data_IF_791026781117
#
_entry.id   IF_791026781117
#
_cell.length_a   1.000
_cell.length_b   1.000
_cell.length_c   1.000
_cell.angle_alpha   90.00
_cell.angle_beta   90.00
_cell.angle_gamma   90.00
#
_symmetry.space_group_name_H-M   'P 1'
#
loop_
_entity.id
_entity.type
_entity.pdbx_description
1 polymer ?
#
# COMPACT_ATOMS: atom_id res chain seq x y z
N UNK A 1 3.07 11.17 25.67
CA UNK A 1 2.32 10.65 25.39
C UNK A 1 1.12 11.84 26.05
N UNK A 2 0.28 12.29 24.77
CA UNK A 2 -0.95 13.63 24.82
C UNK A 2 -2.38 12.09 24.81
N UNK A 3 -3.02 12.46 26.24
CA UNK A 3 -3.85 11.49 26.10
C UNK A 3 -5.16 12.33 25.33
N UNK A 4 -5.25 13.48 24.75
CA UNK A 4 -6.46 13.66 24.42
C UNK A 4 -6.08 13.11 22.24
N UNK A 5 -5.05 13.30 22.32
CA UNK A 5 -4.44 12.64 20.88
C UNK A 5 -4.54 10.90 21.09
N UNK A 6 -4.51 10.60 21.85
CA UNK A 6 -4.74 9.14 22.24
C UNK A 6 -6.24 8.27 21.75
N UNK A 7 -7.42 9.53 22.58
CA UNK A 7 -8.76 9.45 22.62
C UNK A 7 -9.03 9.73 21.38
N UNK A 8 -8.67 10.68 20.64
CA UNK A 8 -8.92 11.42 19.25
C UNK A 8 -8.44 9.78 18.34
N UNK A 9 -7.46 9.35 18.25
CA UNK A 9 -6.90 8.13 18.00
C UNK A 9 -8.14 7.29 17.76
N UNK A 10 -8.93 6.49 19.22
CA UNK A 10 -9.67 5.61 19.40
C UNK A 10 -10.69 6.27 18.53
N UNK A 11 -11.55 7.08 19.14
CA UNK A 11 -12.54 7.88 18.21
C UNK A 11 -12.32 7.44 16.79
N UNK A 12 -11.14 7.96 15.84
CA UNK A 12 -10.92 7.88 14.22
C UNK A 12 -11.07 6.11 14.28
N UNK A 13 -10.25 5.45 14.76
CA UNK A 13 -10.65 3.64 15.09
C UNK A 13 -11.82 3.24 14.67
N UNK A 14 -12.63 4.14 15.88
CA UNK A 14 -14.35 3.39 16.20
C UNK A 14 -14.76 3.62 14.83
N UNK A 15 -14.60 5.41 14.28
CA UNK A 15 -15.31 5.53 13.14
C UNK A 15 -15.28 4.99 11.78
N UNK A 16 -13.93 4.24 11.46
CA UNK A 16 -13.32 3.41 10.62
C UNK A 16 -14.35 2.19 10.81
N UNK A 17 -14.59 1.41 11.95
CA UNK A 17 -15.45 0.59 12.09
C UNK A 17 -16.65 0.62 11.62
N UNK A 18 -17.09 1.76 12.67
CA UNK A 18 -18.46 1.99 12.60
C UNK A 18 -19.05 2.23 10.47
N UNK A 19 -18.20 2.84 9.51
CA UNK A 19 -18.14 3.19 8.50
C UNK A 19 -18.57 1.34 8.29
N UNK A 20 -17.24 0.39 7.96
CA UNK A 20 -17.45 -0.49 7.13
C UNK A 20 -18.29 -1.56 7.51
N UNK A 21 -18.20 -1.66 8.94
CA UNK A 21 -19.56 -2.45 9.47
C UNK A 21 -21.40 -2.02 9.09
N UNK A 22 -21.46 -0.70 8.90
CA UNK A 22 -22.93 -0.12 8.69
C UNK A 22 -22.95 -0.68 6.92
N UNK A 23 -21.90 -0.60 6.36
CA UNK A 23 -22.10 -1.46 4.76
C UNK A 23 -21.95 -2.80 4.90
N UNK A 24 -21.96 -3.63 5.51
CA UNK A 24 -21.92 -4.78 5.97
C UNK A 24 -20.93 -6.14 5.38
N UNK A 25 -19.85 -4.82 5.76
CA UNK A 25 -18.42 -5.93 5.56
C UNK A 25 -17.87 -6.55 6.76
N UNK A 26 -17.44 -7.23 6.62
CA UNK A 26 -16.96 -8.25 7.71
C UNK A 26 -15.45 -7.91 8.18
N UNK A 27 -15.57 -7.61 9.34
CA UNK A 27 -14.44 -7.46 10.37
C UNK A 27 -13.80 -9.13 10.54
N UNK A 28 -11.99 -8.80 10.19
CA UNK A 28 -11.74 -10.36 10.05
C UNK A 28 -10.81 -9.74 11.17
N UNK A 29 -9.94 -11.23 11.49
CA UNK A 29 -8.88 -11.09 12.79
C UNK A 29 -7.90 -11.80 12.14
N UNK A 30 -6.91 -12.31 11.51
CA UNK A 30 -6.03 -12.95 10.87
C UNK A 30 -4.94 -12.92 11.80
N UNK A 31 -3.87 -14.25 11.72
CA UNK A 31 -2.46 -14.05 12.32
C UNK A 31 -1.28 -12.67 11.85
N UNK A 32 -1.04 -12.73 12.61
CA UNK A 32 0.37 -11.44 12.38
C UNK A 32 1.67 -12.70 12.20
N UNK A 33 1.43 -13.77 12.29
CA UNK A 33 2.75 -14.53 12.07
C UNK A 33 1.84 -15.16 10.79
N UNK A 34 3.09 -15.69 9.81
CA UNK A 34 2.66 -16.66 8.82
C UNK A 34 4.22 -17.53 8.49
N UNK A 35 4.03 -18.64 8.17
CA UNK A 35 4.86 -19.45 7.47
C UNK A 35 5.48 -18.58 5.84
N UNK A 36 4.75 -18.05 5.51
CA UNK A 36 4.96 -17.85 3.80
C UNK A 36 4.27 -16.33 3.89
N UNK A 37 5.12 -15.78 3.00
CA UNK A 37 4.37 -14.40 2.88
C UNK A 37 4.15 -14.13 0.95
N UNK A 38 3.92 -13.34 0.81
CA UNK A 38 3.88 -12.93 -0.59
C UNK A 38 4.98 -11.82 -0.77
N UNK A 39 5.35 -12.38 -1.97
CA UNK A 39 6.95 -11.59 -2.61
C UNK A 39 6.75 -10.47 -2.99
N UNK A 40 6.75 -9.63 -2.54
CA UNK A 40 7.34 -7.44 -2.95
C UNK A 40 8.41 -7.77 -1.83
N UNK A 41 9.30 -7.05 -3.68
CA UNK A 41 11.17 -6.72 -3.67
C UNK A 41 11.19 -5.88 -3.29
N UNK A 42 10.59 -4.52 -3.06
CA UNK A 42 10.71 -3.60 -1.87
C UNK A 42 10.15 -3.78 -0.44
N UNK A 43 10.02 -4.68 0.21
CA UNK A 43 9.46 -4.71 1.46
C UNK A 43 10.58 -5.79 2.29
N UNK A 44 10.97 -5.65 2.97
CA UNK A 44 11.96 -6.41 3.97
C UNK A 44 10.76 -6.89 5.06
N UNK A 45 10.98 -8.04 5.47
CA UNK A 45 10.39 -8.91 6.83
C UNK A 45 10.85 -9.18 7.77
N UNK A 46 10.16 -8.90 9.41
CA UNK A 46 10.98 -9.45 10.17
C UNK A 46 10.97 -11.04 10.47
N UNK A 47 11.99 -11.88 11.00
CA UNK A 47 11.77 -13.55 11.04
C UNK A 47 12.07 -13.81 12.06
N UNK A 48 11.01 -14.79 12.40
CA UNK A 48 11.21 -15.33 14.33
C UNK A 48 10.91 -17.00 13.98
N UNK A 49 11.01 -17.51 15.32
CA UNK A 49 10.77 -18.74 14.97
C UNK A 49 9.84 -19.33 16.16
N UNK A 50 9.27 -20.51 15.60
CA UNK A 50 8.06 -21.56 16.65
C UNK A 50 8.83 -22.60 17.08
N UNK A 51 9.56 -22.85 18.49
CA UNK A 51 10.12 -24.03 18.85
C UNK A 51 8.94 -25.03 19.70
N UNK A 52 9.22 -26.08 18.49
CA UNK A 52 7.87 -26.96 18.74
C UNK A 52 7.95 -27.61 20.34
N UNK A 53 7.17 -27.98 21.29
CA UNK A 53 7.42 -28.25 22.86
C UNK A 53 7.59 -29.56 22.20
N UNK A 54 8.54 -29.94 23.43
CA UNK A 54 9.50 -31.09 23.53
C UNK A 54 9.70 -31.96 22.23
N UNK A 55 10.41 -31.10 21.39
CA UNK A 55 11.67 -31.28 20.29
C UNK A 55 12.60 -30.30 19.95
N UNK A 56 13.48 -31.01 18.88
CA UNK A 56 14.54 -30.03 18.50
C UNK A 56 13.61 -29.37 17.43
N UNK A 57 12.32 -29.44 16.75
CA UNK A 57 12.03 -29.03 15.66
C UNK A 57 11.44 -27.71 15.78
N UNK A 58 11.96 -27.02 14.79
CA UNK A 58 11.75 -25.81 14.43
C UNK A 58 11.29 -25.09 13.02
N UNK A 59 10.16 -24.00 13.12
CA UNK A 59 9.27 -23.58 12.27
C UNK A 59 9.70 -22.21 11.90
N UNK A 60 10.65 -21.41 10.92
CA UNK A 60 10.45 -20.30 10.33
C UNK A 60 9.51 -19.71 10.61
N UNK A 61 9.19 -18.78 10.97
CA UNK A 61 7.83 -17.47 10.48
C UNK A 61 8.21 -16.17 10.57
N UNK A 62 7.28 -15.74 10.04
CA UNK A 62 7.98 -14.14 9.53
C UNK A 62 6.12 -13.42 10.06
N UNK A 63 6.50 -12.09 10.68
CA UNK A 63 5.66 -10.85 11.17
C UNK A 63 5.34 -10.05 9.79
N UNK A 64 3.69 -10.51 9.31
CA UNK A 64 2.86 -9.98 8.04
C UNK A 64 3.48 -8.31 7.92
N UNK A 65 3.56 -7.88 6.93
CA UNK A 65 3.75 -6.64 6.40
C UNK A 65 2.55 -5.60 6.11
N UNK A 66 1.67 -7.07 5.49
CA UNK A 66 -0.08 -6.61 5.51
C UNK A 66 -0.91 -7.60 5.44
N UNK A 67 -2.18 -7.66 6.13
CA UNK A 67 -3.12 -9.22 6.45
C UNK A 67 -3.23 -9.67 4.99
N UNK A 68 -2.83 -8.96 3.76
CA UNK A 68 -3.37 -9.74 2.91
C UNK A 68 -3.63 -10.94 2.17
N UNK A 69 -2.43 -11.94 2.96
CA UNK A 69 -2.15 -13.16 2.02
C UNK A 69 -3.15 -13.84 3.11
N UNK A 70 -3.58 -13.67 4.40
CA UNK A 70 -4.63 -14.09 4.86
C UNK A 70 -6.03 -13.55 4.46
N UNK A 71 -6.53 -12.77 4.07
CA UNK A 71 -7.85 -11.59 3.77
C UNK A 71 -8.06 -11.97 2.80
N UNK A 72 -7.32 -12.81 0.83
CA UNK A 72 -7.55 -12.89 0.00
C UNK A 72 -7.53 -14.38 0.33
N UNK A 73 -6.99 -15.33 1.11
CA UNK A 73 -7.73 -16.76 1.18
C UNK A 73 -8.56 -16.57 1.62
N UNK A 74 -9.14 -16.01 2.93
CA UNK A 74 -10.65 -16.02 3.19
C UNK A 74 -11.74 -15.47 2.12
N UNK A 75 -11.13 -14.46 1.22
CA UNK A 75 -12.13 -13.91 -0.01
C UNK A 75 -12.32 -15.28 -1.26
N UNK A 76 -11.22 -15.63 -1.04
CA UNK A 76 -11.03 -16.31 -2.48
C UNK A 76 -12.01 -17.82 -1.69
N UNK A 77 -12.47 -17.77 -0.63
CA UNK A 77 -13.23 -19.20 0.19
C UNK A 77 -14.83 -18.35 0.57
N UNK A 78 -15.01 -17.67 0.80
CA UNK A 78 -15.91 -17.03 1.18
C UNK A 78 -17.04 -15.82 0.17
N UNK A 79 -16.15 -15.14 -0.74
CA UNK A 79 -16.61 -14.35 -1.46
C UNK A 79 -17.14 -13.38 -1.02
N UNK A 80 -16.87 -12.52 -0.15
CA UNK A 80 -17.46 -11.80 1.19
C UNK A 80 -16.63 -10.22 0.86
N UNK A 81 -17.68 -9.12 1.03
CA UNK A 81 -16.24 -7.74 1.29
C UNK A 81 -15.82 -8.22 3.04
N UNK A 82 -14.34 -7.74 3.31
CA UNK A 82 -13.89 -8.04 4.52
C UNK A 82 -13.08 -5.85 4.81
N UNK A 83 -12.75 -6.29 6.07
CA UNK A 83 -11.96 -5.28 6.20
C UNK A 83 -11.27 -5.96 7.71
N UNK A 84 -10.04 -5.29 7.88
CA UNK A 84 -9.39 -5.67 9.15
C UNK A 84 -8.87 -4.30 9.87
N UNK A 85 -8.22 -4.11 10.61
CA UNK A 85 -7.46 -3.05 11.89
C UNK A 85 -6.37 -3.87 12.53
N UNK A 86 -4.92 -3.69 11.79
CA UNK A 86 -4.13 -4.77 12.81
C UNK A 86 -2.32 -3.98 12.55
N UNK A 87 -2.08 -4.74 13.06
CA UNK A 87 0.00 -4.21 13.62
C UNK A 87 0.25 -4.77 11.98
N UNK A 88 1.28 -4.80 11.68
CA UNK A 88 2.23 -4.50 10.27
C UNK A 88 3.49 -4.48 10.54
N UNK A 89 3.85 -4.95 9.71
CA UNK A 89 5.86 -4.69 10.52
C UNK A 89 6.54 -4.88 9.29
N UNK A 90 7.54 -4.28 9.08
CA UNK A 90 8.29 -4.20 7.85
C UNK A 90 9.32 -3.56 8.43
N UNK A 91 10.87 -4.70 7.85
CA UNK A 91 12.06 -4.41 8.73
C UNK A 91 12.94 -3.58 7.35
N UNK A 92 13.88 -3.02 7.59
CA UNK A 92 15.00 -2.40 7.53
C UNK A 92 13.87 -1.19 6.46
N UNK A 93 13.30 -0.72 7.08
CA UNK A 93 12.26 0.93 7.20
C UNK A 93 12.50 2.18 8.24
N UNK A 94 12.48 2.70 7.10
CA UNK A 94 13.30 4.11 7.91
C UNK A 94 12.65 4.32 8.84
N UNK A 95 12.72 4.74 10.02
CA UNK A 95 12.29 5.34 11.57
C UNK A 95 12.50 7.24 11.29
N UNK A 96 11.27 7.35 11.10
CA UNK A 96 11.23 8.56 11.22
C UNK A 96 9.72 9.51 11.19
N UNK A 97 9.68 10.70 10.62
CA UNK A 97 7.98 11.65 10.73
C UNK A 97 6.64 10.45 10.42
N UNK A 98 6.89 9.80 9.74
CA UNK A 98 6.05 9.28 8.83
C UNK A 98 5.89 7.36 8.66
N UNK A 99 7.37 6.98 9.19
CA UNK A 99 7.34 5.71 9.14
C UNK A 99 8.12 5.17 10.36
N UNK A 100 7.36 3.61 11.09
CA UNK A 100 8.15 2.72 11.89
C UNK A 100 8.16 1.55 11.56
N UNK A 101 8.72 0.92 11.90
CA UNK A 101 8.80 -0.72 11.91
C UNK A 101 7.35 -1.38 11.86
N UNK A 102 6.77 -1.03 12.96
CA UNK A 102 5.67 -1.47 13.64
C UNK A 102 4.79 -0.40 13.96
N UNK A 103 3.56 -0.62 12.54
CA UNK A 103 2.74 0.51 12.34
C UNK A 103 1.23 -0.20 12.52
N UNK A 104 0.01 0.30 12.20
CA UNK A 104 -1.44 -0.12 11.83
C UNK A 104 -1.54 0.44 10.50
N UNK A 105 -2.45 -0.85 10.03
CA UNK A 105 -2.65 -1.17 8.61
C UNK A 105 -4.46 -1.07 8.95
N UNK A 106 -5.40 -0.66 8.17
CA UNK A 106 -6.41 -0.64 7.64
C UNK A 106 -6.88 -1.63 6.67
N UNK A 107 -6.63 -2.36 6.49
CA UNK A 107 -7.26 -2.98 4.58
C UNK A 107 -8.76 -3.41 4.61
N UNK A 108 -9.26 -3.43 3.96
CA UNK A 108 -10.75 -3.62 2.88
C UNK A 108 -10.74 -4.01 1.64
N UNK A 109 -10.89 -4.90 1.27
CA UNK A 109 -11.66 -5.78 -0.08
C UNK A 109 -13.19 -5.22 0.16
N UNK A 110 -13.54 -5.32 -1.18
CA UNK A 110 -14.65 -4.93 -1.61
C UNK A 110 -15.37 -5.74 -2.80
N UNK A 111 -16.28 -6.81 -2.61
CA UNK A 111 -16.99 -7.65 -3.54
C UNK A 111 -17.77 -7.03 -4.66
N UNK A 112 -16.93 -7.31 -6.18
CA UNK A 112 -17.59 -6.71 -7.32
C UNK A 112 -17.20 -5.38 -7.67
N UNK A 113 -16.22 -5.05 -7.08
CA UNK A 113 -16.02 -3.28 -6.99
C UNK A 113 -14.56 -3.70 -8.19
N UNK A 114 -14.19 -2.23 -8.84
CA UNK A 114 -12.98 -2.04 -9.20
C UNK A 114 -11.86 -1.25 -8.28
N UNK A 115 -10.92 -0.36 -8.85
CA UNK A 115 -10.02 0.61 -8.17
C UNK A 115 -11.00 1.93 -8.02
N UNK A 116 -11.49 1.92 -9.21
CA UNK A 116 -12.64 3.30 -9.36
C UNK A 116 -13.50 3.54 -8.51
N UNK A 117 -14.37 2.35 -8.32
CA UNK A 117 -15.72 2.31 -7.03
C UNK A 117 -14.70 2.47 -6.04
N UNK A 118 -13.49 2.04 -5.33
CA UNK A 118 -12.62 2.27 -4.18
C UNK A 118 -12.12 3.74 -4.10
N UNK A 119 -12.35 4.60 -5.38
CA UNK A 119 -12.33 6.02 -5.14
C UNK A 119 -13.52 6.45 -3.84
N UNK A 120 -14.28 6.46 -4.51
CA UNK A 120 -15.71 7.08 -4.08
C UNK A 120 -16.11 5.95 -2.63
N UNK A 121 -15.85 4.92 -2.19
CA UNK A 121 -15.61 4.05 -0.63
C UNK A 121 -14.85 4.76 0.04
N UNK A 122 -13.27 5.15 -0.30
CA UNK A 122 -12.69 5.78 0.12
C UNK A 122 -13.22 7.63 0.81
N UNK A 123 -13.36 7.97 -0.37
CA UNK A 123 -14.12 9.70 -0.26
C UNK A 123 -15.31 9.74 0.42
N UNK A 124 -15.93 8.30 0.64
CA UNK A 124 -17.10 8.58 1.48
C UNK A 124 -16.85 8.01 3.28
N UNK A 125 -15.47 6.94 3.35
CA UNK A 125 -14.83 6.79 4.64
C UNK A 125 -14.77 7.89 4.97
N UNK A 126 -13.88 9.41 4.49
CA UNK A 126 -13.45 9.93 4.77
C UNK A 126 -14.57 10.98 5.51
N UNK A 127 -15.56 11.39 4.56
CA UNK A 127 -16.78 12.28 4.62
C UNK A 127 -17.62 11.65 5.99
N UNK A 128 -17.31 10.35 6.33
CA UNK A 128 -18.20 9.74 7.49
C UNK A 128 -17.24 10.06 8.59
N UNK A 129 -16.14 9.79 8.92
CA UNK A 129 -15.06 10.16 9.74
C UNK A 129 -15.03 12.14 10.21
N UNK A 130 -15.34 12.17 9.22
CA UNK A 130 -15.48 13.94 9.22
C UNK A 130 -16.89 14.63 9.92
N UNK A 131 -17.51 13.94 9.41
CA UNK A 131 -19.28 14.04 9.97
C UNK A 131 -19.25 13.38 11.62
N UNK A 132 -18.99 12.39 11.59
CA UNK A 132 -19.24 11.67 13.02
C UNK A 132 -17.83 12.45 14.06
N UNK A 133 -16.70 12.55 13.41
CA UNK A 133 -16.18 13.48 14.54
C UNK A 133 -16.37 15.23 14.57
N UNK A 134 -17.32 15.33 13.63
CA UNK A 134 -17.34 16.79 13.72
C UNK A 134 -16.03 17.92 13.55
N UNK A 135 -15.36 17.05 12.45
CA UNK A 135 -13.70 17.90 11.95
C UNK A 135 -14.58 18.45 10.73
N UNK A 136 -14.49 19.70 11.10
CA UNK A 136 -15.26 21.19 9.82
C UNK A 136 -14.10 21.50 9.36
N UNK A 137 -13.09 21.69 9.84
CA UNK A 137 -11.67 22.20 8.66
C UNK A 137 -10.41 21.30 9.40
N UNK A 138 -10.17 19.95 8.47
CA UNK A 138 -8.80 19.66 8.62
C UNK A 138 -8.10 20.39 7.36
N UNK A 139 -6.90 20.59 7.48
CA UNK A 139 -5.80 21.27 6.29
C UNK A 139 -5.16 20.23 5.48
N UNK A 140 -5.88 20.36 4.64
CA UNK A 140 -5.27 19.29 3.44
C UNK A 140 -6.29 18.35 3.06
N UNK A 141 -7.30 18.18 4.15
CA UNK A 141 -8.50 16.68 3.62
C UNK A 141 -9.93 18.14 3.17
N UNK A 142 -9.86 17.81 2.13
CA UNK A 142 -11.11 18.19 1.32
C UNK A 142 -11.86 17.95 -0.02
N UNK A 143 -13.43 17.20 0.51
CA UNK A 143 -13.75 16.51 -0.65
C UNK A 143 -14.61 17.38 -1.88
N UNK A 144 -14.38 16.68 -3.17
CA UNK A 144 -14.26 15.64 -3.31
C UNK A 144 -12.27 15.69 -3.38
N UNK A 145 -11.72 14.63 -3.84
CA UNK A 145 -10.22 14.74 -3.40
C UNK A 145 -9.89 14.92 -5.12
N UNK A 146 -8.73 15.32 -5.24
CA UNK A 146 -7.98 15.73 -6.67
C UNK A 146 -8.07 14.31 -7.49
N UNK A 147 -8.11 13.52 -8.76
CA UNK A 147 -7.92 12.97 -9.77
C UNK A 147 -6.50 13.31 -10.67
N UNK A 148 -5.58 12.61 -10.70
CA UNK A 148 -4.69 12.30 -11.51
C UNK A 148 -3.72 11.29 -12.17
N UNK A 149 -3.73 11.09 -13.25
CA UNK A 149 -2.86 9.49 -13.87
C UNK A 149 -1.53 10.41 -13.73
N UNK A 150 -0.37 8.54 -13.45
CA UNK A 150 0.39 8.90 -13.57
C UNK A 150 1.28 9.71 -14.18
N UNK A 151 0.94 9.31 -15.14
CA UNK A 151 1.01 10.09 -16.61
C UNK A 151 1.11 11.52 -16.72
N UNK A 152 0.88 12.39 -16.11
CA UNK A 152 -0.05 13.81 -15.95
C UNK A 152 0.86 14.24 -14.72
N UNK A 153 0.94 13.39 -13.73
CA UNK A 153 2.19 14.05 -12.23
C UNK A 153 2.97 13.70 -13.19
N UNK A 154 3.94 12.98 -13.81
CA UNK A 154 4.55 13.08 -14.69
C UNK A 154 5.01 14.47 -15.18
N UNK A 155 4.19 14.59 -16.56
CA UNK A 155 4.46 16.09 -17.10
C UNK A 155 4.51 17.42 -16.00
N UNK A 156 3.77 17.12 -14.84
CA UNK A 156 3.38 18.30 -14.13
C UNK A 156 4.55 18.34 -13.26
N UNK A 157 5.11 17.61 -12.88
CA UNK A 157 6.10 17.75 -11.63
C UNK A 157 7.35 17.51 -12.15
N UNK A 158 7.73 16.35 -13.67
CA UNK A 158 8.96 16.20 -14.36
C UNK A 158 8.91 17.00 -15.65
N UNK A 159 7.82 17.58 -15.98
CA UNK A 159 8.07 18.10 -17.34
C UNK A 159 7.87 17.31 -19.02
N UNK A 160 7.62 15.74 -18.32
CA UNK A 160 7.61 15.09 -19.86
C UNK A 160 6.28 14.01 -19.28
N UNK A 161 6.08 13.21 -20.15
CA UNK A 161 4.87 12.01 -20.28
C UNK A 161 5.75 11.04 -20.08
N UNK A 162 5.03 9.92 -19.19
CA UNK A 162 5.66 8.63 -19.44
C UNK A 162 5.43 8.03 -20.81
N UNK A 163 4.54 8.14 -21.05
CA UNK A 163 4.16 7.23 -22.25
C UNK A 163 4.78 8.07 -23.59
N UNK A 164 5.64 8.72 -23.82
CA UNK A 164 6.65 9.34 -24.35
C UNK A 164 7.85 8.71 -24.17
N UNK A 165 7.98 7.81 -23.44
CA UNK A 165 9.58 7.05 -22.55
C UNK A 165 9.17 5.60 -23.01
N UNK A 166 9.17 5.04 -23.78
CA UNK A 166 8.69 3.44 -23.61
C UNK A 166 9.63 2.48 -23.30
N UNK A 167 10.63 3.18 -23.50
CA UNK A 167 11.84 2.51 -23.81
C UNK A 167 13.23 2.92 -22.49
N UNK A 168 14.18 1.51 -21.70
CA UNK A 168 14.98 2.52 -20.69
C UNK A 168 15.74 3.71 -20.76
N UNK A 169 16.06 3.78 -22.53
CA UNK A 169 16.93 4.42 -22.96
C UNK A 169 16.57 6.03 -22.86
N UNK A 170 15.04 5.72 -23.11
CA UNK A 170 14.91 7.29 -23.11
C UNK A 170 14.32 7.98 -21.23
N UNK A 171 14.15 7.32 -20.59
CA UNK A 171 14.16 7.56 -19.13
C UNK A 171 15.44 7.78 -18.61
N UNK A 172 16.57 6.51 -18.80
CA UNK A 172 17.84 7.05 -18.69
C UNK A 172 18.46 8.64 -18.91
N UNK A 173 17.78 9.03 -20.03
CA UNK A 173 18.27 10.35 -20.46
C UNK A 173 17.35 11.21 -19.52
N UNK A 174 16.65 11.25 -19.44
CA UNK A 174 15.52 12.15 -18.09
C UNK A 174 16.20 12.13 -17.04
N UNK A 175 16.68 10.83 -16.58
CA UNK A 175 17.52 10.66 -15.09
C UNK A 175 18.16 11.56 -15.30
N UNK A 176 19.26 11.85 -16.25
CA UNK A 176 20.49 11.94 -16.23
C UNK A 176 20.33 13.37 -16.35
N UNK A 177 19.14 13.86 -17.27
CA UNK A 177 19.30 15.38 -17.43
C UNK A 177 18.45 15.80 -15.65
N UNK A 178 18.19 15.13 -14.88
CA UNK A 178 17.63 15.48 -13.49
C UNK A 178 19.20 15.31 -12.79
N UNK A 179 20.17 15.09 -12.94
CA UNK A 179 21.84 14.71 -12.27
C UNK A 179 21.34 13.55 -11.43
N UNK A 180 20.59 12.32 -11.85
CA UNK A 180 20.60 11.38 -11.21
C UNK A 180 21.33 10.53 -12.17
N UNK A 181 22.43 9.71 -11.16
CA UNK A 181 23.24 8.65 -11.51
C UNK A 181 22.34 7.53 -12.06
N UNK A 182 22.50 6.82 -13.26
CA UNK A 182 22.28 5.78 -13.84
C UNK A 182 23.39 4.80 -14.24
N UNK A 183 22.90 3.41 -14.12
CA UNK A 183 23.79 2.15 -14.64
C UNK A 183 22.95 1.61 -15.47
N UNK A 184 24.07 0.80 -16.65
CA UNK A 184 24.06 0.11 -17.69
C UNK A 184 23.04 -0.54 -17.56
N UNK A 185 23.07 -1.32 -16.76
CA UNK A 185 21.88 -2.66 -15.96
C UNK A 185 20.41 -2.60 -15.29
N UNK A 186 19.77 -1.04 -15.22
CA UNK A 186 18.89 -0.24 -15.08
C UNK A 186 17.97 -0.54 -15.75
N UNK A 187 16.46 -1.33 -15.72
CA UNK A 187 15.61 -1.54 -16.18
C UNK A 187 14.52 -0.81 -16.59
N UNK A 188 13.66 -0.35 -16.88
CA UNK A 188 12.61 0.69 -17.25
C UNK A 188 11.87 1.35 -15.88
N UNK A 189 11.60 0.00 -14.91
CA UNK A 189 10.89 -0.30 -13.98
C UNK A 189 12.21 0.81 -12.81
N UNK A 190 13.36 0.54 -13.05
CA UNK A 190 14.14 0.91 -11.95
C UNK A 190 14.43 2.44 -12.05
N UNK A 191 14.41 2.89 -13.74
CA UNK A 191 14.45 4.55 -13.85
C UNK A 191 13.25 4.72 -13.62
N UNK A 192 12.12 4.33 -13.87
CA UNK A 192 10.88 5.07 -13.39
C UNK A 192 10.44 5.23 -11.72
N UNK A 193 11.12 4.23 -11.14
CA UNK A 193 11.29 4.66 -9.52
C UNK A 193 11.94 5.66 -8.90
N UNK A 194 13.51 5.29 -9.38
CA UNK A 194 14.35 6.32 -9.44
C UNK A 194 13.77 7.97 -9.83
N UNK A 195 13.06 8.63 -10.91
CA UNK A 195 12.59 9.40 -11.24
C UNK A 195 11.43 9.86 -10.32
N UNK A 196 10.45 8.76 -9.97
CA UNK A 196 9.33 9.06 -9.09
C UNK A 196 9.66 9.56 -7.45
N UNK A 197 10.39 9.03 -7.49
CA UNK A 197 11.32 8.83 -5.80
C UNK A 197 11.96 10.64 -5.53
N UNK A 198 12.53 10.81 -6.81
CA UNK A 198 13.34 12.32 -6.77
C UNK A 198 13.09 13.38 -7.14
N UNK A 199 11.96 13.25 -7.86
CA UNK A 199 11.20 14.38 -8.88
C UNK A 199 9.67 14.17 -8.77
N UNK A 200 8.73 13.35 -9.03
CA UNK A 200 7.79 13.58 -9.22
C UNK A 200 6.28 13.18 -8.11
N UNK A 201 6.77 12.12 -6.94
CA UNK A 201 6.44 11.96 -5.21
C UNK A 201 6.93 13.63 -4.60
N UNK A 202 7.90 13.91 -4.08
CA UNK A 202 7.86 15.19 -3.13
C UNK A 202 7.73 16.44 -3.58
N UNK A 203 7.30 16.59 -5.27
CA UNK A 203 6.16 17.61 -5.73
C UNK A 203 4.99 17.25 -5.80
N UNK A 204 4.31 16.11 -5.66
CA UNK A 204 2.59 15.56 -5.36
C UNK A 204 2.13 17.03 -4.68
N UNK A 205 2.43 17.45 -3.46
CA UNK A 205 1.92 18.47 -2.83
C UNK A 205 1.85 19.63 -3.40
N UNK A 206 2.72 20.30 -4.60
CA UNK A 206 2.83 21.18 -5.35
C UNK A 206 1.63 21.63 -6.31
N UNK A 207 1.13 19.98 -6.78
CA UNK A 207 -0.12 20.25 -7.38
C UNK A 207 -1.11 20.68 -7.39
N UNK A 208 -1.58 19.88 -6.22
CA UNK A 208 -2.59 20.65 -5.31
C UNK A 208 -2.71 20.82 -3.56
N UNK A 209 -3.58 20.87 -2.89
CA UNK A 209 -3.88 21.07 -1.50
C UNK A 209 -4.75 20.41 -1.44
N UNK A 210 -5.61 19.81 -2.09
CA UNK A 210 -6.53 18.97 -1.56
C UNK A 210 -5.93 17.15 -1.65
N UNK A 211 -6.35 16.33 -0.88
CA UNK A 211 -6.39 14.90 -1.20
C UNK A 211 -5.85 14.36 -2.89
N UNK A 212 -5.65 13.75 -2.77
CA UNK A 212 -4.65 13.91 -4.55
C UNK A 212 -4.62 11.76 -4.61
N UNK A 213 -5.92 11.55 -5.03
CA UNK A 213 -5.67 10.13 -6.07
C UNK A 213 -4.67 10.20 -6.87
N UNK A 214 -3.49 9.95 -6.82
CA UNK A 214 -2.62 9.22 -7.93
C UNK A 214 -2.89 7.91 -8.76
N UNK A 215 -3.32 7.76 -10.04
CA UNK A 215 -3.74 6.72 -10.94
C UNK A 215 -3.40 5.73 -12.15
N UNK A 216 -3.66 5.01 -11.85
CA UNK A 216 -3.11 4.17 -13.15
C UNK A 216 -1.45 4.17 -13.59
N UNK A 217 -1.06 3.59 -13.07
CA UNK A 217 0.63 3.25 -12.77
C UNK A 217 0.78 2.65 -13.71
N UNK A 218 2.03 2.62 -14.60
CA UNK A 218 2.24 1.97 -15.64
C UNK A 218 2.41 0.27 -15.30
N UNK A 219 2.02 -0.54 -16.45
CA UNK A 219 2.20 -1.38 -16.40
C UNK A 219 3.33 -2.18 -16.25
N UNK A 220 4.33 -1.82 -16.63
CA UNK A 220 6.07 -2.25 -16.57
C UNK A 220 6.30 -2.16 -14.78
N UNK A 221 5.47 -1.87 -14.35
CA UNK A 221 5.90 -1.82 -12.56
C UNK A 221 5.01 -2.81 -12.42
N UNK A 222 5.67 -3.94 -11.42
CA UNK A 222 5.40 -5.33 -11.19
C UNK A 222 4.61 -5.08 -9.76
N UNK A 223 3.25 -5.53 -10.26
CA UNK A 223 1.97 -5.52 -9.08
C UNK A 223 0.89 -6.51 -9.30
N UNK A 224 0.27 -7.41 -8.81
CA UNK A 224 -0.72 -7.93 -8.56
C UNK A 224 -2.23 -7.01 -8.86
N UNK A 225 -2.20 -6.30 -9.41
CA UNK A 225 -3.37 -4.85 -9.84
C UNK A 225 -3.73 -5.80 -11.38
N UNK A 226 -4.57 -5.75 -12.01
CA UNK A 226 -5.47 -6.02 -13.13
C UNK A 226 -4.90 -5.20 -14.10
N UNK A 227 -4.89 -4.96 -15.60
CA UNK A 227 -4.47 -4.96 -16.25
C UNK A 227 -5.34 -3.80 -16.75
N UNK A 228 -5.48 -2.68 -16.91
CA UNK A 228 -6.56 -1.53 -17.67
C UNK A 228 -6.97 -1.70 -18.30
N UNK A 229 -8.46 -1.93 -18.79
CA UNK A 229 -8.93 -2.38 -20.01
C UNK A 229 -9.40 -1.17 -20.98
N UNK A 230 -9.09 -0.03 -20.24
CA UNK A 230 -8.67 1.09 -21.16
C UNK A 230 -7.87 2.05 -21.21
N UNK A 231 -6.60 1.42 -20.72
CA UNK A 231 -5.26 2.37 -20.48
C UNK A 231 -4.43 0.68 -20.97
N UNK A 232 -3.95 0.03 -22.76
CA UNK A 232 -3.59 -1.10 -22.01
C UNK A 232 -2.03 -1.07 -21.47
N UNK A 233 -1.10 -0.33 -21.46
CA UNK A 233 0.05 0.39 -20.71
C UNK A 233 0.01 0.23 -19.42
N UNK A 234 -1.17 0.50 -18.72
CA UNK A 234 -2.04 0.94 -17.06
C UNK A 234 -2.05 -0.24 -16.68
N UNK A 235 -1.83 -0.03 -15.20
CA UNK A 235 -2.39 -1.01 -14.02
C UNK A 235 -3.45 -0.41 -13.66
N UNK A 236 -5.20 -1.10 -13.25
CA UNK A 236 -6.06 -0.67 -12.28
C UNK A 236 -5.59 -0.29 -11.02
N UNK A 237 -4.58 0.84 -10.35
CA UNK A 237 -3.74 1.24 -9.15
C UNK A 237 -4.31 3.02 -9.16
N UNK A 238 -4.09 2.94 -7.73
CA UNK A 238 -4.18 4.09 -7.09
C UNK A 238 -3.46 4.42 -6.27
N UNK A 239 -2.79 5.26 -6.00
CA UNK A 239 -2.42 5.38 -4.41
C UNK A 239 -3.02 7.35 -3.69
N UNK A 240 -3.16 7.47 -2.96
CA UNK A 240 -4.02 8.62 -2.03
C UNK A 240 -2.55 9.63 -1.44
N UNK A 241 -2.40 10.53 -1.86
CA UNK A 241 -1.49 11.20 -0.97
C UNK A 241 -2.48 12.54 -0.32
N UNK A 242 -1.92 12.99 0.89
CA UNK A 242 -2.18 13.85 1.70
C UNK A 242 -0.86 14.88 2.00
N UNK A 243 -1.15 15.93 1.68
CA UNK A 243 0.38 16.72 1.72
C UNK A 243 1.73 16.32 1.44
N UNK A 244 1.20 15.67 0.27
CA UNK A 244 2.65 14.69 -0.36
C UNK A 244 3.26 13.53 0.40
N UNK A 245 2.62 13.03 1.46
CA UNK A 245 2.18 11.87 2.18
C UNK A 245 1.33 10.81 1.40
N UNK A 246 1.70 9.83 1.30
CA UNK A 246 1.07 8.40 0.75
C UNK A 246 0.31 7.82 2.29
N UNK A 247 -0.87 7.64 1.60
CA UNK A 247 -1.80 7.46 2.60
C UNK A 247 -2.41 5.84 2.45
N UNK A 248 -2.80 5.64 1.40
CA UNK A 248 -3.39 4.58 0.89
C UNK A 248 -2.94 3.96 -0.51
N UNK A 249 -2.79 2.52 -0.57
CA UNK A 249 -2.58 1.82 -2.24
C UNK A 249 -3.81 1.13 -2.62
N UNK A 250 -4.72 1.08 -3.66
CA UNK A 250 -5.19 0.16 -4.25
C UNK A 250 -4.92 -0.49 -5.45
N UNK A 251 -5.69 -1.53 -5.83
CA UNK A 251 -5.83 -2.29 -7.01
C UNK A 251 -6.93 -2.65 -6.88
N UNK A 252 -7.53 -2.81 -8.28
CA UNK A 252 -8.49 -3.92 -8.79
C UNK A 252 -7.65 -5.10 -8.78
N UNK A 253 -8.51 -6.02 -7.90
CA UNK A 253 -7.12 -7.53 -7.89
C UNK A 253 -7.57 -8.18 -8.73
N UNK A 254 -5.66 -8.71 -8.95
CA UNK A 254 -5.59 -9.79 -10.67
C UNK A 254 -6.53 -11.01 -9.76
N UNK A 255 -6.95 -11.45 -10.67
CA UNK A 255 -7.93 -12.66 -10.38
C UNK A 255 -7.57 -14.03 -11.31
N UNK A 256 -6.44 -13.34 -12.30
CA UNK A 256 -5.68 -14.54 -13.43
C UNK A 256 -4.51 -15.44 -12.78
N UNK A 257 -5.10 -16.98 -12.12
CA UNK A 257 -4.21 -17.85 -11.85
C UNK A 257 -3.02 -17.86 -12.42
N UNK A 258 -2.75 -17.88 -13.69
CA UNK A 258 -1.77 -17.57 -14.27
C UNK A 258 -0.62 -16.16 -13.77
N UNK A 259 -1.43 -15.42 -14.29
CA UNK A 259 -0.13 -14.59 -14.19
C UNK A 259 0.09 -13.87 -12.33
N UNK A 260 -0.77 -14.22 -11.54
CA UNK A 260 -0.05 -14.37 -10.12
C UNK A 260 0.75 -15.30 -10.07
N UNK A 261 0.67 -16.31 -10.14
CA UNK A 261 1.63 -17.63 -10.74
C UNK A 261 3.38 -17.11 -11.32
N UNK A 262 2.93 -16.52 -12.16
CA UNK A 262 4.41 -15.55 -12.77
C UNK A 262 4.48 -14.85 -11.94
N UNK A 263 4.19 -14.05 -11.60
CA UNK A 263 4.34 -12.93 -10.34
C UNK A 263 5.09 -13.45 -9.18
N UNK A 264 4.66 -14.74 -8.83
CA UNK A 264 5.16 -15.22 -7.67
C UNK A 264 6.52 -15.80 -7.94
N UNK A 265 6.52 -16.44 -9.12
CA UNK A 265 7.67 -16.86 -9.35
C UNK A 265 8.96 -15.62 -9.73
N UNK A 266 8.74 -15.01 -10.50
CA UNK A 266 9.47 -13.85 -10.62
C UNK A 266 9.74 -12.83 -9.55
N UNK A 267 9.28 -12.74 -8.53
CA UNK A 267 9.36 -11.58 -7.35
C UNK A 267 9.79 -12.83 -6.13
N UNK A 268 9.17 -13.67 -6.63
CA UNK A 268 10.00 -14.98 -5.45
C UNK A 268 11.81 -15.11 -5.53
N UNK A 269 11.84 -15.52 -6.73
CA UNK A 269 12.74 -15.44 -7.46
C UNK A 269 14.11 -14.48 -7.06
N UNK A 270 13.66 -13.13 -7.11
CA UNK A 270 14.34 -11.66 -6.82
C UNK A 270 14.90 -11.64 -5.23
N UNK A 271 13.31 -12.08 -4.70
CA UNK A 271 13.21 -11.91 -2.82
C UNK A 271 14.47 -13.03 -3.01
N UNK A 272 14.53 -14.36 -3.25
CA UNK A 272 15.55 -15.37 -2.76
C UNK A 272 17.57 -14.76 -3.21
N UNK A 273 17.48 -14.05 -3.75
CA UNK A 273 18.33 -13.32 -4.23
C UNK A 273 19.46 -12.20 -3.46
N UNK A 274 18.13 -11.31 -3.11
CA UNK A 274 18.39 -9.86 -3.14
C UNK A 274 18.15 -9.20 -1.95
N UNK A 275 17.34 -10.12 -0.86
CA UNK A 275 16.45 -9.48 0.10
C UNK A 275 17.28 -9.76 1.25
N UNK A 276 17.33 -8.70 2.50
CA UNK A 276 17.96 -8.86 3.40
C UNK A 276 17.37 -9.90 4.36
N UNK A 277 16.65 -10.01 4.79
CA UNK A 277 15.63 -10.93 4.97
C UNK A 277 14.83 -12.27 3.95
N UNK A 278 15.37 -13.07 3.51
CA UNK A 278 14.52 -13.74 2.52
C UNK A 278 13.30 -14.52 3.56
N UNK A 279 12.22 -14.35 2.77
CA UNK A 279 11.25 -15.32 3.13
C UNK A 279 10.79 -16.21 2.40
N UNK A 280 9.95 -17.46 2.92
CA UNK A 280 9.68 -18.59 2.10
C UNK A 280 8.50 -18.29 1.17
N UNK A 281 8.11 -18.35 0.24
CA UNK A 281 6.76 -18.50 -0.60
C UNK A 281 6.09 -19.39 -0.97
N UNK A 282 4.81 -19.45 -0.31
CA UNK A 282 4.06 -20.69 -0.77
C UNK A 282 3.67 -20.72 -2.40
N UNK A 283 4.36 -21.90 -3.00
CA UNK A 283 4.25 -22.12 -4.14
C UNK A 283 2.84 -22.31 -5.25
N UNK A 284 2.15 -22.98 -3.94
CA UNK A 284 0.82 -23.02 -4.53
C UNK A 284 -0.82 -22.20 -4.48
N UNK A 285 -0.07 -21.11 -3.62
CA UNK A 285 -0.56 -19.51 -3.38
C UNK A 285 -1.70 -19.41 -4.52
N UNK A 286 -1.26 -19.56 -5.96
CA UNK A 286 -2.10 -18.72 -7.51
C UNK A 286 -3.02 -19.95 -7.55
N UNK A 287 -2.94 -20.83 -7.16
CA UNK A 287 -4.08 -22.03 -6.91
C UNK A 287 -5.47 -21.49 -6.85
N UNK A 288 -5.41 -20.73 -5.30
CA UNK A 288 -6.82 -20.44 -4.92
C UNK A 288 -7.74 -19.43 -5.74
N UNK A 289 -6.92 -18.52 -6.74
CA UNK A 289 -7.23 -18.12 -7.91
C UNK A 289 -8.14 -18.48 -8.99
N UNK A 290 -7.80 -19.67 -8.70
CA UNK A 290 -9.01 -20.54 -10.31
C UNK A 290 -11.06 -20.46 -9.17
N UNK A 291 -11.08 -18.96 -9.93
CA UNK A 291 -13.04 -18.58 -9.75
C UNK A 291 -12.52 -17.83 -8.43
N UNK A 292 -11.59 -17.19 -8.23
CA UNK A 292 -11.11 -15.69 -7.43
C UNK A 292 -12.15 -14.98 -7.90
N UNK A 293 -12.98 -14.41 -6.92
CA UNK A 293 -13.75 -13.15 -6.93
C UNK A 293 -12.87 -11.91 -7.91
N UNK A 294 -14.12 -11.11 -8.75
CA UNK A 294 -13.76 -9.64 -8.71
C UNK A 294 -13.64 -9.13 -7.29
N UNK A 295 -12.83 -8.04 -7.51
CA UNK A 295 -12.34 -7.09 -6.49
C UNK A 295 -11.72 -5.95 -6.35
N UNK A 296 -11.99 -5.10 -5.24
CA UNK A 296 -10.94 -4.00 -5.11
C UNK A 296 -10.21 -4.01 -3.66
N UNK A 297 -9.28 -4.14 -3.23
CA UNK A 297 -8.24 -3.95 -2.42
C UNK A 297 -8.03 -2.67 -1.88
N UNK A 298 -7.76 -2.32 -0.66
CA UNK A 298 -6.85 -1.04 -0.53
C UNK A 298 -6.46 -1.25 1.29
N UNK A 299 -5.27 -1.09 0.99
CA UNK A 299 -4.70 -0.86 2.15
C UNK A 299 -4.14 0.64 2.30
N UNK A 300 -4.51 1.07 4.00
CA UNK A 300 -4.46 2.45 4.05
C UNK A 300 -3.31 2.45 5.84
N UNK A 301 -2.89 2.95 5.59
CA UNK A 301 -1.86 3.83 7.03
C UNK A 301 -2.86 4.65 7.82
N UNK A 302 -3.33 3.61 9.15
CA UNK A 302 -4.12 4.00 10.05
C UNK A 302 -3.34 5.38 10.70
N UNK A 303 -2.06 5.16 11.48
CA UNK A 303 -1.12 6.31 11.92
C UNK A 303 -1.45 7.07 11.31
N UNK A 304 -0.82 7.39 9.57
CA UNK A 304 -0.72 8.29 9.02
C UNK A 304 -2.48 9.18 8.87
N UNK A 305 -3.55 8.50 8.73
CA UNK A 305 -4.99 8.61 8.95
C UNK A 305 -5.30 9.29 10.11
N UNK A 306 -4.70 9.05 11.35
CA UNK A 306 -4.72 9.72 12.18
C UNK A 306 -4.19 10.70 12.33
N UNK A 307 -2.86 11.16 12.21
CA UNK A 307 -1.71 11.99 12.01
C UNK A 307 -2.36 13.09 10.59
N UNK A 308 -3.16 12.39 9.76
CA UNK A 308 -3.57 14.15 8.71
C UNK A 308 -4.56 14.28 9.64
N UNK A 309 -5.95 13.73 10.04
CA UNK A 309 -6.92 14.08 10.73
C UNK A 309 -6.79 14.72 12.19
N UNK A 310 -5.41 15.19 12.67
CA UNK A 310 -5.31 15.79 13.85
C UNK A 310 -4.59 16.95 13.24
N UNK A 311 -4.04 16.93 12.47
CA UNK A 311 -3.62 18.33 11.55
C UNK A 311 -1.73 18.06 12.02
N UNK A 312 -1.70 16.88 12.53
CA UNK A 312 0.14 17.05 12.81
C UNK A 312 0.77 16.57 11.76
N UNK A 313 1.92 16.93 12.02
CA UNK A 313 3.59 16.40 10.54
C UNK A 313 3.92 14.65 11.05
N UNK A 314 3.99 14.56 11.96
CA UNK A 314 4.61 13.36 12.30
C UNK A 314 3.79 11.97 13.18
N UNK A 315 3.88 11.21 13.07
CA UNK A 315 3.66 10.00 13.75
C UNK A 315 3.79 9.82 15.48
N UNK A 316 5.15 10.58 15.78
CA UNK A 316 5.20 10.56 16.97
C UNK A 316 4.51 11.00 17.93
N UNK A 317 3.95 11.75 17.89
CA UNK A 317 2.18 11.77 18.65
C UNK A 317 1.05 11.13 18.84
N UNK A 318 0.88 10.73 17.47
CA UNK A 318 0.27 10.00 17.35
C UNK A 318 0.43 8.33 18.20
N UNK A 319 1.22 7.68 17.80
CA UNK A 319 1.78 6.49 18.90
C UNK A 319 1.63 6.33 19.92
N UNK A 320 1.28 5.46 20.69
CA UNK A 320 1.16 5.52 21.86
C UNK A 320 2.44 5.61 22.28
N UNK A 321 3.59 4.89 21.88
CA UNK A 321 5.21 4.76 21.75
C UNK A 321 5.79 4.58 20.68
N UNK A 322 6.42 5.53 20.71
CA UNK A 322 7.21 5.33 19.52
C UNK A 322 8.47 4.23 19.13
N UNK A 323 8.63 4.23 18.23
CA UNK A 323 10.00 3.08 18.17
C UNK A 323 11.13 3.79 17.91
N UNK A 324 11.99 3.76 18.69
CA UNK A 324 13.85 4.28 18.69
C UNK A 324 14.66 3.40 18.79
N UNK A 325 15.39 3.72 18.03
CA UNK A 325 16.44 2.58 17.55
C UNK A 325 17.46 2.97 19.16
N UNK A 326 17.84 1.44 20.30
CA UNK A 326 18.97 1.54 20.89
C UNK A 326 19.90 1.73 20.27
N UNK A 327 20.86 2.00 20.55
CA UNK A 327 22.48 2.45 20.52
C UNK A 327 22.96 1.03 21.01
#
# INVERSE_FOLDING_TARGET
MDLELLQFRAKVIQSVRNFFIAKGYLETDTPALSPDLIPETCLEVFKTQYLVPWSEKRQDLYLVPSPEIYMKKLIARHKVSVFQISKCYRNVESVGRTHSPEFTMLEYYTMNADYRDSLTITENLFSSILSELKLEQVEGVSLPFERITMDEAFLKTAGFRLSDCPEPEQLAEKAAGFGLETDDSYGWDDLYEMIFVHKVEPNLAQITKKPLFLMDYPKKVPCLAQDSAGSPDCKERWELYINGIELANCYSEETDPQKVQEYFEREGGLKCKEAVVPHRVDENYWKMFNGFPRCSGVAMGVDRLVMCLAGKKSIDGVLPFKFDVMD
#
